data_IF_217638953246
#
_entry.id   IF_217638953246
#
_cell.length_a   1.000
_cell.length_b   1.000
_cell.length_c   1.000
_cell.angle_alpha   90.00
_cell.angle_beta   90.00
_cell.angle_gamma   90.00
#
_symmetry.space_group_name_H-M   'P 1'
#
loop_
_entity.id
_entity.type
_entity.pdbx_description
1 polymer ?
#
# COMPACT_ATOMS: atom_id res chain seq x y z
N UNK A 1 21.75 16.68 -44.87
CA UNK A 1 22.48 17.51 -43.94
C UNK A 1 21.80 18.03 -43.06
N UNK A 2 20.45 17.62 -42.31
CA UNK A 2 19.77 18.77 -41.89
C UNK A 2 19.91 18.33 -40.41
N UNK A 3 20.20 19.37 -39.57
CA UNK A 3 20.56 19.63 -38.06
C UNK A 3 19.15 19.61 -37.81
N UNK A 4 18.88 18.35 -37.07
CA UNK A 4 18.19 18.64 -35.67
C UNK A 4 18.83 18.88 -34.61
N UNK A 5 19.35 20.01 -34.40
CA UNK A 5 19.47 20.41 -33.34
C UNK A 5 18.09 20.21 -32.03
N UNK A 6 18.68 18.97 -31.75
CA UNK A 6 17.79 19.12 -30.16
C UNK A 6 18.36 20.25 -29.45
N UNK A 7 17.24 21.22 -29.05
CA UNK A 7 17.27 22.65 -28.08
C UNK A 7 17.65 21.72 -26.64
N UNK A 8 17.91 22.49 -25.75
CA UNK A 8 18.41 21.45 -24.59
C UNK A 8 16.94 21.89 -23.42
N UNK A 9 16.70 20.84 -23.32
CA UNK A 9 15.74 19.91 -22.17
C UNK A 9 15.71 21.29 -21.68
N UNK A 10 14.70 22.26 -21.50
CA UNK A 10 14.62 23.33 -20.28
C UNK A 10 14.36 22.39 -19.26
N UNK A 11 15.11 23.22 -18.57
CA UNK A 11 15.40 22.91 -16.63
C UNK A 11 13.66 22.70 -16.56
N UNK A 12 13.01 21.31 -16.31
CA UNK A 12 12.01 21.44 -16.44
C UNK A 12 12.24 20.61 -14.82
N UNK A 13 11.76 21.34 -13.55
CA UNK A 13 11.95 20.95 -12.45
C UNK A 13 11.52 19.46 -11.86
N UNK A 14 11.42 18.75 -10.75
CA UNK A 14 10.90 17.66 -10.28
C UNK A 14 10.18 17.66 -9.35
N UNK A 15 9.06 16.45 -9.41
CA UNK A 15 8.62 16.26 -8.63
C UNK A 15 8.65 14.83 -7.67
N UNK A 16 8.84 14.62 -6.31
CA UNK A 16 9.02 13.65 -5.41
C UNK A 16 7.41 12.90 -5.39
N UNK A 17 7.45 11.59 -5.21
CA UNK A 17 6.54 10.54 -4.88
C UNK A 17 7.00 9.57 -3.90
N UNK A 18 6.18 10.25 -2.70
CA UNK A 18 6.94 9.05 -1.50
C UNK A 18 5.41 8.28 -1.34
N UNK A 19 5.76 6.85 -0.97
CA UNK A 19 5.09 5.90 -0.45
C UNK A 19 5.52 5.64 0.82
N UNK A 20 4.98 5.65 2.24
CA UNK A 20 5.65 5.47 3.51
C UNK A 20 4.67 4.68 4.14
N UNK A 21 5.39 3.12 4.40
CA UNK A 21 4.72 1.97 4.52
C UNK A 21 5.24 1.41 6.14
N UNK A 22 5.10 0.16 6.97
CA UNK A 22 5.25 0.08 8.18
C UNK A 22 6.35 -0.96 7.74
N UNK A 23 7.01 -1.19 6.71
CA UNK A 23 8.21 -2.01 6.47
C UNK A 23 9.21 -1.07 5.52
N UNK A 24 8.93 -0.43 4.75
CA UNK A 24 10.06 0.08 4.49
C UNK A 24 9.31 1.55 3.45
N UNK A 25 9.59 2.44 3.41
CA UNK A 25 9.47 3.95 2.79
C UNK A 25 10.44 3.97 1.73
N UNK A 26 9.48 4.38 0.08
CA UNK A 26 10.52 4.36 -1.06
C UNK A 26 9.94 6.29 -1.25
N UNK A 27 11.23 6.52 -1.83
CA UNK A 27 10.76 8.12 -2.38
C UNK A 27 11.38 7.96 -4.08
N UNK A 28 10.55 8.50 -4.70
CA UNK A 28 10.43 8.49 -6.40
C UNK A 28 10.56 9.84 -6.84
N UNK A 29 11.97 10.20 -7.59
CA UNK A 29 11.71 11.53 -8.25
C UNK A 29 11.42 11.27 -9.79
N UNK A 30 10.91 12.02 -10.06
CA UNK A 30 10.38 11.80 -11.40
C UNK A 30 10.70 13.53 -12.41
N UNK A 31 11.03 13.53 -13.78
CA UNK A 31 11.10 14.98 -14.17
C UNK A 31 9.25 15.58 -14.19
N UNK A 32 9.38 16.71 -13.99
CA UNK A 32 8.25 17.73 -14.13
C UNK A 32 8.16 18.19 -15.66
N UNK A 33 6.65 18.53 -16.42
CA UNK A 33 6.53 18.75 -17.46
C UNK A 33 6.79 17.70 -18.56
N UNK A 34 7.47 16.51 -18.49
CA UNK A 34 7.60 15.63 -19.19
C UNK A 34 6.38 15.29 -20.28
N UNK A 35 6.00 15.38 -21.45
CA UNK A 35 5.02 14.61 -22.01
C UNK A 35 5.64 13.23 -22.68
N UNK A 36 5.14 12.04 -21.77
CA UNK A 36 5.03 11.42 -22.56
C UNK A 36 5.74 9.95 -21.54
N UNK A 37 6.75 9.10 -21.50
CA UNK A 37 6.73 7.78 -20.66
C UNK A 37 7.49 8.43 -19.56
N UNK A 38 7.17 8.58 -18.85
CA UNK A 38 7.77 9.44 -17.59
C UNK A 38 8.75 8.61 -16.87
N UNK A 39 10.32 8.93 -16.99
CA UNK A 39 11.65 8.16 -16.61
C UNK A 39 11.85 8.02 -15.68
N UNK A 40 11.54 7.52 -14.25
CA UNK A 40 12.17 7.72 -13.01
C UNK A 40 13.65 8.06 -13.22
N UNK A 41 13.84 9.36 -12.54
CA UNK A 41 15.29 9.59 -12.64
C UNK A 41 16.01 9.20 -11.17
N UNK A 42 15.47 8.91 -9.83
CA UNK A 42 16.20 8.39 -9.06
C UNK A 42 14.87 7.43 -8.27
N UNK A 43 15.48 6.51 -6.97
CA UNK A 43 14.48 5.93 -6.26
C UNK A 43 15.20 5.59 -5.56
N UNK A 44 15.06 6.14 -3.86
CA UNK A 44 15.22 5.82 -2.43
C UNK A 44 14.53 4.91 -1.86
N UNK A 45 15.56 4.11 -0.96
CA UNK A 45 14.37 3.42 -0.21
C UNK A 45 15.02 3.70 1.59
N UNK A 46 14.02 3.60 2.41
CA UNK A 46 14.45 3.59 3.98
C UNK A 46 13.91 2.75 4.52
N UNK A 47 13.86 2.66 5.99
CA UNK A 47 12.75 1.73 6.80
C UNK A 47 11.87 2.65 6.47
N UNK A 48 11.03 1.99 8.37
CA UNK A 48 8.93 2.06 8.24
C UNK A 48 9.37 3.71 8.66
N UNK A 49 8.46 4.44 8.19
CA UNK A 49 8.01 5.55 8.35
C UNK A 49 6.75 5.64 9.12
N UNK A 50 5.92 4.51 9.31
CA UNK A 50 5.20 4.40 10.55
C UNK A 50 5.30 4.85 11.62
N UNK A 51 4.69 5.96 11.97
CA UNK A 51 4.72 6.37 13.56
C UNK A 51 3.96 5.52 14.50
N UNK A 52 3.44 4.52 13.83
CA UNK A 52 2.43 3.78 15.49
C UNK A 52 3.23 2.46 15.36
N UNK A 53 4.44 2.62 14.75
CA UNK A 53 5.42 1.40 14.89
C UNK A 53 6.60 1.75 15.17
N UNK A 54 7.09 3.15 14.61
CA UNK A 54 8.44 3.51 15.44
C UNK A 54 8.49 4.51 16.02
N UNK A 55 7.86 5.56 16.16
CA UNK A 55 7.05 6.75 16.67
C UNK A 55 7.31 8.03 16.15
N UNK A 56 6.74 8.98 16.25
CA UNK A 56 6.60 10.26 15.43
C UNK A 56 8.17 10.93 14.37
N UNK A 57 9.09 10.93 15.73
CA UNK A 57 10.44 11.15 15.51
C UNK A 57 11.45 10.44 14.63
N UNK A 58 10.90 8.91 14.56
CA UNK A 58 12.01 8.27 13.95
C UNK A 58 11.21 7.98 12.12
N UNK A 59 10.00 7.89 12.34
CA UNK A 59 9.05 8.49 11.30
C UNK A 59 9.45 9.59 10.52
N UNK A 60 9.56 11.10 10.95
CA UNK A 60 10.08 12.12 10.50
C UNK A 60 11.41 12.20 9.84
N UNK A 61 12.56 11.58 10.61
CA UNK A 61 13.88 11.60 10.11
C UNK A 61 13.65 10.13 8.93
N UNK A 62 12.94 9.57 9.03
CA UNK A 62 13.21 8.30 7.38
C UNK A 62 12.64 9.22 6.22
N UNK A 63 11.61 9.88 6.51
CA UNK A 63 11.10 10.67 5.11
C UNK A 63 12.00 11.66 4.91
N UNK A 64 12.72 12.47 5.70
CA UNK A 64 13.49 13.57 5.37
C UNK A 64 14.88 12.99 4.63
N UNK A 65 15.43 11.85 5.31
CA UNK A 65 16.55 10.89 4.93
C UNK A 65 16.08 10.40 3.41
N UNK A 66 15.08 10.05 3.04
CA UNK A 66 14.71 8.97 1.79
C UNK A 66 14.42 10.37 0.94
N UNK A 67 13.77 11.62 1.21
CA UNK A 67 13.60 12.67 0.20
C UNK A 67 14.87 12.93 -0.20
N UNK A 68 15.94 13.01 0.78
CA UNK A 68 17.45 13.94 0.23
C UNK A 68 18.14 13.17 -0.28
N UNK A 69 17.63 11.47 -0.09
CA UNK A 69 18.66 10.39 -1.30
C UNK A 69 18.46 10.85 -2.14
N UNK A 70 16.82 10.34 -2.38
CA UNK A 70 16.46 10.77 -4.16
C UNK A 70 16.68 11.76 -4.48
N UNK A 71 16.83 12.85 -4.42
CA UNK A 71 16.91 14.14 -4.40
C UNK A 71 18.70 14.22 -5.38
N UNK A 72 19.75 13.70 -3.99
CA UNK A 72 21.10 13.49 -4.27
C UNK A 72 21.61 12.39 -5.56
N UNK A 73 21.01 11.60 -5.71
CA UNK A 73 20.51 10.48 -6.48
C UNK A 73 20.36 11.03 -8.10
N UNK A 74 19.42 11.41 -8.09
CA UNK A 74 18.75 12.28 -9.45
C UNK A 74 20.16 13.70 -9.70
N UNK A 75 20.73 14.34 -8.92
CA UNK A 75 22.23 15.05 -8.98
C UNK A 75 20.80 16.50 -9.31
N UNK A 76 19.77 16.51 -7.99
CA UNK A 76 19.00 18.03 -7.88
C UNK A 76 18.70 18.27 -6.32
N UNK A 77 18.54 19.68 -6.59
CA UNK A 77 18.59 20.78 -5.47
C UNK A 77 16.73 20.71 -4.95
N UNK A 78 17.09 21.00 -3.60
CA UNK A 78 15.72 21.12 -2.94
C UNK A 78 14.93 22.54 -3.95
N UNK A 79 15.23 23.37 -4.35
CA UNK A 79 14.85 24.58 -5.03
C UNK A 79 14.11 24.08 -6.51
N UNK A 80 14.69 22.89 -7.21
CA UNK A 80 14.31 22.26 -8.19
C UNK A 80 12.99 21.92 -8.24
N UNK A 81 12.22 20.90 -6.87
CA UNK A 81 11.31 20.69 -6.74
C UNK A 81 10.00 21.32 -7.16
N UNK A 82 9.04 21.17 -7.57
CA UNK A 82 8.14 21.51 -8.16
C UNK A 82 6.49 21.04 -7.50
N UNK A 83 6.81 19.79 -6.64
CA UNK A 83 5.84 19.33 -6.03
C UNK A 83 5.93 17.79 -5.41
N UNK A 84 5.05 17.64 -4.18
CA UNK A 84 5.79 16.38 -3.58
C UNK A 84 4.22 15.90 -3.11
N UNK A 85 4.35 14.67 -3.59
CA UNK A 85 2.94 13.75 -3.05
C UNK A 85 3.73 12.86 -2.02
N UNK A 86 3.00 13.22 -0.53
CA UNK A 86 3.56 12.35 0.68
C UNK A 86 2.26 11.12 1.00
N UNK A 87 2.52 9.99 0.58
CA UNK A 87 1.03 9.27 0.89
C UNK A 87 1.80 8.38 1.87
N UNK A 88 1.40 8.36 3.03
CA UNK A 88 1.75 7.54 4.04
C UNK A 88 0.45 6.99 4.75
N UNK A 89 1.29 6.04 5.63
CA UNK A 89 0.36 5.54 6.30
C UNK A 89 0.12 5.80 7.50
N UNK A 90 -1.04 5.67 8.37
CA UNK A 90 -1.91 6.19 9.03
C UNK A 90 -1.78 7.49 9.52
N UNK A 91 -1.76 8.60 7.73
CA UNK A 91 -2.64 9.60 7.94
C UNK A 91 -4.14 9.01 7.31
N UNK A 92 -5.23 9.75 8.27
CA UNK A 92 -6.65 9.03 8.76
C UNK A 92 -6.98 10.07 8.81
N UNK A 93 -6.90 11.43 9.40
CA UNK A 93 -7.54 12.54 9.80
C UNK A 93 -7.02 13.83 9.28
N UNK A 94 -7.98 14.76 9.03
CA UNK A 94 -7.41 15.88 8.84
C UNK A 94 -6.21 17.12 9.62
N UNK A 95 -6.36 16.68 10.96
CA UNK A 95 -4.97 16.86 11.91
C UNK A 95 -3.61 16.00 11.33
N UNK A 96 -3.82 15.11 10.88
CA UNK A 96 -2.48 13.86 10.32
C UNK A 96 -1.88 14.68 9.12
N UNK A 97 -2.95 15.15 8.28
CA UNK A 97 -2.20 15.87 7.32
C UNK A 97 -2.04 16.97 7.45
N UNK A 98 -2.64 17.73 8.16
CA UNK A 98 -2.22 19.11 8.75
C UNK A 98 -0.79 19.58 9.06
N UNK A 99 -0.68 18.17 9.88
CA UNK A 99 0.80 18.41 10.63
C UNK A 99 2.27 17.73 9.43
N UNK A 100 1.89 16.98 8.73
CA UNK A 100 2.67 16.54 7.84
C UNK A 100 2.77 17.81 7.04
N UNK A 101 1.65 18.19 6.08
CA UNK A 101 1.45 20.01 5.79
C UNK A 101 2.94 21.26 6.22
N UNK A 102 2.57 20.91 7.38
CA UNK A 102 3.39 22.29 8.35
C UNK A 102 4.97 21.74 8.28
N UNK A 103 4.50 20.65 8.23
CA UNK A 103 6.35 19.76 8.27
C UNK A 103 7.13 19.84 6.98
N UNK A 104 6.39 19.53 6.14
CA UNK A 104 7.33 19.95 4.74
C UNK A 104 6.87 21.28 4.37
N UNK A 105 6.56 22.22 4.93
CA UNK A 105 6.44 23.80 4.63
C UNK A 105 7.85 24.30 4.93
N UNK A 106 8.35 23.83 6.00
CA UNK A 106 9.54 24.18 7.16
C UNK A 106 10.49 23.61 6.24
N UNK A 107 10.64 23.16 5.35
CA UNK A 107 11.72 21.99 4.57
C UNK A 107 12.07 22.71 3.15
N UNK A 108 10.97 22.85 2.50
CA UNK A 108 10.89 22.84 1.25
C UNK A 108 10.75 24.28 0.86
N UNK A 109 11.14 24.96 -0.41
CA UNK A 109 10.95 26.36 -0.63
C UNK A 109 9.14 26.70 -0.83
N UNK A 110 8.83 28.02 -0.77
CA UNK A 110 7.54 28.33 -0.57
C UNK A 110 6.44 28.26 -1.85
N UNK A 111 7.39 27.82 -3.06
CA UNK A 111 6.86 27.63 -4.12
C UNK A 111 6.41 25.99 -4.38
N UNK A 112 7.17 25.25 -3.82
CA UNK A 112 6.80 23.80 -3.73
C UNK A 112 5.28 23.67 -3.69
N UNK A 113 4.19 22.93 -4.18
CA UNK A 113 3.00 22.44 -4.07
C UNK A 113 3.27 21.15 -2.90
N UNK A 114 2.12 20.92 -2.23
CA UNK A 114 2.08 19.22 -0.95
C UNK A 114 0.89 18.94 -1.44
N UNK A 115 0.91 17.45 -1.65
CA UNK A 115 -0.08 16.66 -1.49
C UNK A 115 0.64 15.81 -0.67
N UNK A 116 -0.64 15.58 0.79
CA UNK A 116 -0.31 14.21 1.70
C UNK A 116 -1.56 13.64 1.64
N UNK A 117 -1.73 12.46 1.40
CA UNK A 117 -2.51 11.36 1.21
C UNK A 117 -1.93 10.14 1.89
N UNK A 118 -3.00 9.20 1.81
CA UNK A 118 -3.12 8.29 2.67
C UNK A 118 -2.67 7.00 1.62
N UNK A 119 -1.76 5.92 2.09
CA UNK A 119 -1.10 5.18 1.63
C UNK A 119 -1.79 4.17 0.44
N UNK A 120 -2.98 4.06 0.69
CA UNK A 120 -4.07 3.51 0.21
C UNK A 120 -4.58 4.48 -1.58
N UNK A 121 -4.32 5.90 -1.39
CA UNK A 121 -4.33 6.88 -2.35
C UNK A 121 -3.16 6.68 -3.74
N UNK A 122 -1.60 6.62 -3.28
CA UNK A 122 -0.59 6.15 -4.04
C UNK A 122 -0.66 4.63 -4.31
N UNK A 123 -1.42 3.73 -3.68
CA UNK A 123 -1.52 2.68 -4.45
C UNK A 123 -2.74 2.42 -4.86
N UNK A 124 -3.64 3.28 -5.19
CA UNK A 124 -4.94 3.37 -6.11
C UNK A 124 -4.38 4.03 -7.59
N UNK A 125 -3.30 5.18 -7.34
CA UNK A 125 -2.65 5.69 -8.51
C UNK A 125 -1.70 4.83 -9.13
N UNK A 126 -1.05 4.23 -8.80
CA UNK A 126 -0.08 3.55 -9.63
C UNK A 126 -0.88 2.33 -10.39
N UNK A 127 -1.94 1.91 -10.04
CA UNK A 127 -2.85 0.89 -10.57
C UNK A 127 -3.41 1.35 -11.63
N UNK A 128 -4.10 3.13 -11.61
CA UNK A 128 -4.73 3.65 -11.98
C UNK A 128 -3.96 4.65 -13.69
N UNK A 129 -2.53 4.55 -13.03
CA UNK A 129 -1.52 5.70 -13.74
C UNK A 129 -1.84 6.81 -13.45
N UNK A 130 -2.74 7.30 -12.03
CA UNK A 130 -2.73 8.89 -11.12
C UNK A 130 -4.30 9.17 -11.95
N UNK A 131 -4.71 8.63 -12.97
CA UNK A 131 -6.54 8.85 -12.56
C UNK A 131 -7.26 8.92 -11.24
N UNK A 132 -7.00 8.29 -10.43
CA UNK A 132 -7.67 8.07 -9.07
C UNK A 132 -9.64 7.85 -9.55
N UNK A 133 -9.61 6.57 -10.06
CA UNK A 133 -10.98 6.03 -9.95
C UNK A 133 -10.93 4.49 -9.46
N UNK A 134 -12.18 4.24 -8.92
CA UNK A 134 -12.19 2.92 -8.78
C UNK A 134 -11.70 2.14 -7.46
N UNK A 135 -11.27 0.82 -6.84
CA UNK A 135 -10.76 0.65 -5.98
C UNK A 135 -9.36 0.44 -5.60
N UNK A 136 -8.97 0.08 -4.88
CA UNK A 136 -7.70 -0.53 -4.13
C UNK A 136 -7.85 -1.47 -3.32
N UNK A 137 -7.12 -2.60 -3.34
CA UNK A 137 -7.08 -3.63 -2.28
C UNK A 137 -5.65 -3.46 -1.62
N UNK A 138 -5.41 -3.31 -0.43
CA UNK A 138 -4.23 -3.54 0.15
C UNK A 138 -4.16 -4.97 1.00
N UNK A 139 -3.22 -5.55 0.78
CA UNK A 139 -2.95 -6.69 1.92
C UNK A 139 -1.40 -6.85 1.75
N UNK A 140 -0.90 -6.88 2.98
CA UNK A 140 0.63 -6.44 3.45
C UNK A 140 0.63 -7.25 5.33
N UNK A 141 1.40 -6.23 5.63
CA UNK A 141 0.99 -6.85 7.31
C UNK A 141 -0.43 -6.18 7.47
N UNK A 142 -0.57 -5.44 7.37
CA UNK A 142 -2.19 -5.12 7.50
C UNK A 142 -3.42 -5.03 6.24
N UNK A 143 -4.10 -4.37 6.69
CA UNK A 143 -5.02 -4.45 4.95
C UNK A 143 -6.39 -3.10 5.31
N UNK A 144 -6.39 -2.93 3.82
CA UNK A 144 -7.38 -1.74 3.80
C UNK A 144 -7.86 -2.02 2.17
N UNK A 145 -9.58 -1.75 2.16
CA UNK A 145 -9.96 -1.50 0.91
C UNK A 145 -10.20 0.21 0.73
N UNK A 146 -10.20 0.66 0.05
CA UNK A 146 -10.08 2.35 -0.29
C UNK A 146 -10.73 2.68 -1.73
N UNK A 147 -11.33 3.08 -1.81
CA UNK A 147 -12.01 3.72 -3.70
C UNK A 147 -12.47 5.49 -3.48
N UNK A 148 -12.38 5.89 -4.73
CA UNK A 148 -12.46 6.47 -5.34
C UNK A 148 -12.63 6.87 -6.68
N UNK A 149 -14.47 7.84 -6.31
CA UNK A 149 -15.41 7.80 -7.47
C UNK A 149 -14.71 9.23 -8.46
N UNK A 150 -15.14 9.24 -9.95
CA UNK A 150 -14.58 10.18 -10.78
C UNK A 150 -15.06 11.68 -10.15
N UNK A 151 -16.44 11.31 -9.30
CA UNK A 151 -16.73 12.69 -8.55
C UNK A 151 -16.25 13.15 -7.85
N UNK A 152 -14.97 12.15 -7.01
CA UNK A 152 -14.39 12.64 -5.81
C UNK A 152 -14.38 11.82 -4.49
N UNK A 153 -15.91 11.13 -4.46
CA UNK A 153 -16.35 10.58 -3.44
C UNK A 153 -15.18 9.73 -2.95
N UNK A 154 -15.19 9.17 -2.27
CA UNK A 154 -14.47 7.97 -0.93
C UNK A 154 -14.95 7.13 0.22
N UNK A 155 -14.61 6.18 0.28
CA UNK A 155 -15.20 5.01 0.99
C UNK A 155 -13.99 4.20 1.38
N UNK A 156 -13.34 3.68 2.88
CA UNK A 156 -12.42 2.59 2.88
C UNK A 156 -13.42 1.49 3.65
N UNK A 157 -12.92 0.72 3.73
CA UNK A 157 -13.19 -0.55 4.65
C UNK A 157 -11.70 -1.69 5.48
N UNK A 158 -12.04 -1.84 6.28
CA UNK A 158 -10.57 -2.15 7.42
C UNK A 158 -9.63 -0.80 7.09
N UNK A 159 -8.41 -1.12 7.58
CA UNK A 159 -6.88 -0.34 7.92
C UNK A 159 -7.56 0.46 9.13
N UNK A 160 -7.78 -0.31 10.42
CA UNK A 160 -7.77 0.22 11.43
C UNK A 160 -7.34 -0.47 12.36
N UNK A 161 -5.80 -1.24 11.90
CA UNK A 161 -5.16 -2.15 12.26
C UNK A 161 -5.63 -3.29 13.07
N UNK A 162 -4.22 -4.69 13.19
CA UNK A 162 -4.70 -5.98 13.74
C UNK A 162 -5.45 -5.78 14.67
N UNK A 163 -6.19 -5.35 15.55
CA UNK A 163 -6.68 -5.71 17.03
C UNK A 163 -8.81 -4.68 16.51
N UNK A 164 -8.42 -4.43 15.50
CA UNK A 164 -9.83 -3.58 14.99
C UNK A 164 -10.02 -4.51 13.85
N UNK A 165 -9.53 -5.60 13.11
CA UNK A 165 -10.17 -6.44 12.21
C UNK A 165 -9.21 -6.14 10.98
N UNK A 166 -8.46 -6.03 10.56
CA UNK A 166 -7.72 -5.84 9.61
C UNK A 166 -7.19 -7.57 9.19
N UNK A 167 -8.74 -8.22 9.25
CA UNK A 167 -8.62 -9.69 8.74
C UNK A 167 -7.95 -9.83 7.00
N UNK A 168 -7.39 -11.28 7.03
CA UNK A 168 -6.76 -11.14 5.36
C UNK A 168 -5.71 -10.83 5.45
N UNK A 169 -4.94 -9.60 6.55
CA UNK A 169 -3.83 -9.29 6.34
C UNK A 169 -2.59 -9.99 7.20
N UNK A 170 -1.38 -9.76 6.69
CA UNK A 170 -0.27 -10.65 7.05
C UNK A 170 -0.32 -11.07 8.27
N UNK A 171 -0.31 -10.07 8.72
CA UNK A 171 -0.68 -10.12 10.39
C UNK A 171 -1.86 -11.30 10.70
N UNK A 172 -2.97 -10.90 10.19
CA UNK A 172 -3.97 -11.73 10.76
C UNK A 172 -4.49 -12.69 10.35
N UNK A 173 -3.85 -13.65 8.89
CA UNK A 173 -3.79 -14.49 8.48
C UNK A 173 -2.31 -15.36 9.84
N UNK A 174 -1.55 -14.77 10.30
CA UNK A 174 -0.09 -15.25 11.49
C UNK A 174 -0.86 -15.84 12.44
N UNK A 175 -1.57 -14.48 13.02
CA UNK A 175 -1.79 -14.16 14.12
C UNK A 175 -3.32 -15.23 14.61
N UNK A 176 -3.85 -16.05 13.51
CA UNK A 176 -5.33 -16.90 13.53
C UNK A 176 -4.34 -18.45 13.27
N UNK A 177 -3.05 -18.41 12.92
CA UNK A 177 -1.74 -20.15 12.97
C UNK A 177 -1.28 -19.88 14.05
N UNK A 178 -1.06 -19.06 14.79
CA UNK A 178 -0.47 -19.24 15.96
C UNK A 178 -1.51 -19.38 16.86
N UNK A 179 -2.55 -18.88 16.55
CA UNK A 179 -4.17 -19.18 17.69
C UNK A 179 -3.74 -20.65 17.43
N UNK A 180 -4.01 -21.60 16.25
CA UNK A 180 -4.38 -22.46 16.00
C UNK A 180 -3.17 -22.89 16.62
N UNK A 181 -2.18 -22.87 16.64
CA UNK A 181 -1.11 -24.04 17.04
C UNK A 181 -1.36 -24.15 18.57
N UNK A 182 -1.86 -22.98 19.24
CA UNK A 182 -2.19 -22.79 20.69
C UNK A 182 -3.45 -23.70 21.23
N UNK A 183 -4.47 -23.35 20.06
CA UNK A 183 -5.49 -24.32 20.44
C UNK A 183 -5.22 -25.97 20.06
N UNK A 184 -4.35 -26.23 19.20
CA UNK A 184 -4.13 -27.93 18.87
C UNK A 184 -3.18 -28.23 20.51
N UNK A 185 -1.78 -27.61 20.82
CA UNK A 185 -1.40 -27.46 22.34
C UNK A 185 -2.65 -28.11 23.03
N UNK A 186 -3.21 -26.69 23.67
CA UNK A 186 -4.35 -27.27 24.72
C UNK A 186 -5.23 -27.90 24.67
N UNK A 187 -5.26 -28.76 23.54
CA UNK A 187 -6.57 -29.41 23.62
C UNK A 187 -8.03 -28.92 22.90
N UNK A 188 -7.96 -27.39 22.63
CA UNK A 188 -9.06 -27.02 22.87
C UNK A 188 -9.80 -26.68 20.91
N UNK A 189 -8.66 -26.96 19.66
CA UNK A 189 -8.54 -27.05 18.88
C UNK A 189 -7.70 -28.61 18.20
N UNK A 190 -8.24 -28.57 16.80
CA UNK A 190 -7.33 -30.10 16.29
C UNK A 190 -6.32 -30.21 15.91
N UNK A 191 -5.48 -31.44 16.07
CA UNK A 191 -4.28 -31.31 15.72
C UNK A 191 -3.85 -30.68 14.28
N UNK A 192 -2.98 -29.59 13.89
CA UNK A 192 -2.35 -29.21 12.81
C UNK A 192 -0.79 -29.13 12.61
N UNK A 193 -0.30 -29.28 11.31
CA UNK A 193 0.50 -29.46 10.80
C UNK A 193 1.63 -27.81 11.02
N UNK A 194 0.38 -26.62 11.15
CA UNK A 194 1.05 -25.54 11.47
C UNK A 194 1.89 -25.46 12.84
N UNK A 195 1.75 -26.72 13.87
CA UNK A 195 2.15 -26.68 15.06
C UNK A 195 3.86 -27.06 14.72
N UNK A 196 4.12 -27.60 13.82
CA UNK A 196 5.28 -28.29 14.03
C UNK A 196 6.27 -27.17 13.04
N UNK A 197 5.43 -27.09 12.01
CA UNK A 197 5.97 -25.91 10.78
C UNK A 197 6.26 -24.70 11.56
N UNK A 198 5.39 -23.92 12.07
CA UNK A 198 5.67 -22.44 12.72
C UNK A 198 7.15 -23.13 13.84
N UNK A 199 7.17 -23.94 14.86
CA UNK A 199 8.20 -24.69 15.69
C UNK A 199 9.46 -24.28 15.21
N UNK A 200 9.65 -25.00 14.29
CA UNK A 200 11.05 -25.05 12.96
C UNK A 200 11.54 -23.92 12.67
N UNK A 201 10.37 -23.03 12.21
CA UNK A 201 10.55 -21.80 11.45
C UNK A 201 11.22 -20.93 12.35
N UNK A 202 10.63 -20.89 13.97
CA UNK A 202 10.49 -19.93 14.76
C UNK A 202 12.21 -20.39 15.56
N UNK A 203 12.42 -21.75 15.14
CA UNK A 203 13.52 -22.38 15.99
C UNK A 203 12.97 -22.64 17.63
N UNK A 204 11.98 -23.06 17.94
CA UNK A 204 11.09 -23.60 19.29
C UNK A 204 10.92 -24.58 19.29
N UNK A 205 11.61 -25.15 20.91
CA UNK A 205 10.93 -26.72 21.19
C UNK A 205 9.96 -27.12 21.37
N UNK A 206 9.26 -26.30 22.07
CA UNK A 206 7.80 -26.12 22.40
C UNK A 206 6.59 -25.42 22.22
N UNK A 207 5.33 -25.51 22.12
CA UNK A 207 4.22 -24.63 21.80
C UNK A 207 3.98 -23.41 23.14
N UNK A 208 4.47 -23.85 23.88
CA UNK A 208 4.44 -22.93 24.91
C UNK A 208 5.80 -21.32 24.94
N UNK A 209 6.61 -21.49 24.64
CA UNK A 209 8.05 -20.83 23.92
C UNK A 209 7.21 -20.08 22.94
N UNK A 210 6.49 -20.11 22.14
CA UNK A 210 5.23 -18.72 21.49
C UNK A 210 4.75 -18.25 22.12
N UNK A 211 4.48 -17.92 23.35
CA UNK A 211 3.84 -17.12 24.27
C UNK A 211 5.07 -16.23 24.65
N UNK A 212 5.96 -16.07 24.70
CA UNK A 212 7.56 -15.53 25.02
C UNK A 212 8.00 -15.48 23.91
N UNK A 213 7.70 -16.02 22.59
CA UNK A 213 8.47 -15.34 21.58
C UNK A 213 7.11 -14.15 21.30
N UNK A 214 6.17 -14.63 21.08
CA UNK A 214 5.16 -13.30 20.52
C UNK A 214 5.45 -12.40 21.63
N UNK A 215 5.57 -12.04 22.20
CA UNK A 215 5.28 -11.32 23.60
C UNK A 215 6.89 -10.38 23.73
N UNK A 216 7.83 -11.14 23.18
CA UNK A 216 9.31 -10.68 22.94
C UNK A 216 9.59 -9.37 22.14
N UNK A 217 8.68 -9.10 21.34
CA UNK A 217 8.59 -8.44 20.34
C UNK A 217 7.04 -7.69 19.40
N UNK A 218 6.96 -6.65 20.00
CA UNK A 218 5.33 -6.19 19.27
C UNK A 218 5.50 -5.81 17.66
N UNK A 219 6.69 -5.82 16.84
CA UNK A 219 6.50 -5.90 15.82
C UNK A 219 5.79 -6.96 15.01
N UNK A 220 4.33 -6.17 14.26
CA UNK A 220 3.41 -6.67 13.67
C UNK A 220 4.25 -7.26 12.19
N UNK A 221 4.79 -6.74 11.95
CA UNK A 221 5.92 -7.65 10.08
C UNK A 221 6.19 -8.77 10.85
N UNK A 222 6.80 -9.01 11.90
CA UNK A 222 7.58 -10.28 12.45
C UNK A 222 6.37 -11.30 12.55
N UNK A 223 5.24 -10.62 13.13
CA UNK A 223 4.15 -11.78 13.49
C UNK A 223 3.71 -11.87 11.56
N UNK A 224 3.52 -11.45 10.72
CA UNK A 224 3.14 -11.10 9.28
C UNK A 224 4.44 -12.17 8.19
N UNK A 225 5.01 -12.34 8.89
CA UNK A 225 6.53 -12.85 8.36
C UNK A 225 6.29 -14.41 8.40
N UNK A 226 5.04 -14.84 9.27
CA UNK A 226 4.97 -16.51 8.75
C UNK A 226 3.52 -16.81 8.30
N UNK A 227 3.03 -15.84 7.25
CA UNK A 227 1.77 -16.32 6.22
C UNK A 227 2.61 -17.20 5.08
N UNK A 228 3.94 -17.62 4.45
CA UNK A 228 4.61 -18.34 3.88
C UNK A 228 4.54 -19.50 4.26
N UNK A 229 4.51 -19.74 5.77
CA UNK A 229 4.41 -21.54 6.54
C UNK A 229 3.10 -21.56 6.70
N UNK A 230 2.24 -20.44 6.82
CA UNK A 230 0.62 -21.51 6.28
C UNK A 230 0.51 -21.19 5.27
N UNK A 231 1.00 -20.54 4.47
CA UNK A 231 0.60 -20.92 2.78
C UNK A 231 1.13 -22.49 3.04
N UNK A 232 2.33 -23.04 3.28
CA UNK A 232 3.07 -23.97 2.59
C UNK A 232 2.03 -25.01 3.43
N UNK A 233 1.66 -24.86 4.59
CA UNK A 233 0.45 -26.17 5.53
C UNK A 233 -0.41 -26.28 4.50
N UNK A 234 -1.41 -24.85 4.10
CA UNK A 234 -2.40 -25.14 3.49
C UNK A 234 -2.38 -26.46 2.29
N UNK A 235 -0.95 -26.10 1.64
CA UNK A 235 -0.37 -26.52 0.16
C UNK A 235 -0.04 -28.13 0.97
N UNK A 236 0.10 -28.29 1.71
CA UNK A 236 0.74 -29.65 2.35
C UNK A 236 -0.77 -30.26 2.65
N UNK A 237 -1.75 -29.74 2.54
CA UNK A 237 -2.92 -30.57 2.84
C UNK A 237 -3.91 -30.31 4.22
N UNK A 238 -3.44 -28.87 5.25
CA UNK A 238 -3.60 -28.99 6.26
C UNK A 238 -4.74 -28.42 6.65
N UNK A 239 -5.97 -28.46 7.36
CA UNK A 239 -7.64 -27.98 6.93
C UNK A 239 -7.27 -27.24 7.86
N UNK A 240 -6.40 -26.89 8.84
CA UNK A 240 -6.80 -25.87 9.64
C UNK A 240 -6.23 -24.95 9.11
N UNK A 241 -5.19 -24.65 7.98
CA UNK A 241 -4.24 -23.64 7.62
C UNK A 241 -5.00 -23.52 6.19
N UNK A 242 -5.70 -24.32 5.79
CA UNK A 242 -6.87 -23.95 3.89
C UNK A 242 -8.43 -23.61 4.89
N UNK A 243 -8.49 -23.58 6.15
CA UNK A 243 -9.51 -22.85 6.34
C UNK A 243 -9.30 -20.79 6.51
N UNK A 244 -7.72 -20.91 7.21
CA UNK A 244 -7.61 -19.56 7.70
C UNK A 244 -7.40 -18.67 6.64
N UNK A 245 -6.59 -19.47 5.32
CA UNK A 245 -6.86 -18.65 4.27
C UNK A 245 -7.95 -18.66 3.36
N UNK A 246 -8.85 -19.32 3.32
CA UNK A 246 -10.39 -18.98 2.75
C UNK A 246 -10.89 -17.83 3.74
N UNK A 247 -11.27 -18.27 5.41
CA UNK A 247 -11.69 -17.58 5.97
C UNK A 247 -10.93 -15.76 5.50
N UNK A 248 -9.47 -15.17 5.73
CA UNK A 248 -8.93 -14.44 5.21
C UNK A 248 -9.36 -13.87 3.83
N UNK A 249 -9.38 -14.79 2.47
CA UNK A 249 -10.13 -14.47 1.18
C UNK A 249 -11.29 -14.00 1.45
N UNK A 250 -12.42 -14.27 1.98
CA UNK A 250 -13.79 -13.95 2.58
C UNK A 250 -13.77 -12.08 3.14
N UNK A 251 -12.71 -11.49 4.00
CA UNK A 251 -12.65 -11.22 4.75
C UNK A 251 -11.91 -9.66 3.98
N UNK A 252 -11.00 -9.95 3.06
CA UNK A 252 -10.82 -8.97 1.56
C UNK A 252 -11.77 -8.96 0.86
N UNK A 253 -12.45 -9.67 0.61
CA UNK A 253 -13.60 -9.83 -0.28
C UNK A 253 -14.48 -9.12 -0.14
N UNK A 254 -15.25 -8.92 1.36
CA UNK A 254 -15.81 -8.19 2.09
C UNK A 254 -16.11 -6.42 1.90
N UNK A 255 -14.20 -6.51 2.34
CA UNK A 255 -13.91 -5.07 2.40
C UNK A 255 -14.09 -4.38 1.33
N UNK A 256 -13.68 -4.83 -0.06
CA UNK A 256 -14.06 -4.51 -1.26
C UNK A 256 -14.73 -4.55 -1.67
N UNK A 257 -15.90 -5.28 -1.37
CA UNK A 257 -17.76 -5.18 -1.61
C UNK A 257 -18.14 -3.81 -0.96
N UNK A 258 -18.18 -3.87 0.69
CA UNK A 258 -18.34 -2.92 1.16
C UNK A 258 -18.23 -1.24 0.37
N UNK A 259 -16.76 -1.44 -0.06
CA UNK A 259 -16.71 -0.29 -0.42
C UNK A 259 -17.21 0.14 -2.22
N UNK A 260 -17.27 -0.87 -2.74
CA UNK A 260 -17.74 -0.93 -4.40
C UNK A 260 -19.35 -0.36 -3.53
N UNK A 261 -20.15 -1.49 -3.19
CA UNK A 261 -21.61 -0.76 -2.69
C UNK A 261 -21.53 0.54 -2.23
N UNK A 262 -20.62 1.70 -1.13
CA UNK A 262 -21.31 2.55 -0.45
C UNK A 262 -20.91 3.68 -2.12
N UNK A 263 -20.09 3.35 -2.57
CA UNK A 263 -19.62 4.01 -3.85
C UNK A 263 -20.14 3.93 -5.00
N UNK A 264 -21.09 2.78 -5.25
CA UNK A 264 -21.39 2.34 -6.30
C UNK A 264 -20.94 2.71 -7.82
N UNK A 265 -19.49 1.98 -7.49
CA UNK A 265 -18.37 2.17 -8.62
C UNK A 265 -19.43 1.07 -9.64
N UNK A 266 -20.11 0.65 -9.41
CA UNK A 266 -20.26 -0.50 -10.25
C UNK A 266 -21.64 -0.08 -11.07
N UNK A 267 -21.80 1.25 -10.96
CA UNK A 267 -23.49 1.82 -11.17
C UNK A 267 -24.50 1.66 -10.73
N UNK A 268 -25.95 2.01 -11.18
CA UNK A 268 -27.09 1.18 -10.38
C UNK A 268 -27.55 -0.32 -10.91
N UNK A 269 -26.93 -0.51 -12.15
CA UNK A 269 -27.65 -2.24 -12.53
C UNK A 269 -26.36 -2.66 -11.55
N UNK A 270 -25.45 -2.41 -11.31
CA UNK A 270 -24.47 -3.51 -10.35
C UNK A 270 -23.41 -4.08 -11.76
N UNK A 271 -23.68 -3.55 -12.34
CA UNK A 271 -22.71 -4.35 -13.77
C UNK A 271 -21.58 -3.41 -14.51
N UNK A 272 -21.71 -1.77 -13.84
CA UNK A 272 -20.14 -1.59 -14.80
C UNK A 272 -18.93 -1.86 -14.25
N UNK A 273 -18.25 -1.26 -15.27
CA UNK A 273 -16.76 -1.80 -15.04
C UNK A 273 -16.15 -1.02 -14.26
N UNK A 274 -15.17 -1.61 -13.13
CA UNK A 274 -14.27 -0.58 -12.52
C UNK A 274 -12.72 -1.07 -11.98
N UNK A 275 -11.81 -0.57 -12.01
CA UNK A 275 -10.53 -0.92 -11.77
C UNK A 275 -10.68 -1.35 -10.21
N UNK A 276 -9.82 -2.82 -9.74
CA UNK A 276 -9.79 -3.25 -8.47
C UNK A 276 -8.18 -3.32 -8.62
N UNK A 277 -7.29 -2.25 -7.96
CA UNK A 277 -5.87 -2.26 -7.82
C UNK A 277 -5.46 -3.26 -6.67
N UNK A 278 -4.78 -4.09 -6.42
CA UNK A 278 -4.46 -5.05 -5.68
C UNK A 278 -2.26 -5.14 -5.39
N UNK A 279 -2.47 -4.52 -4.12
CA UNK A 279 -1.42 -4.11 -3.58
C UNK A 279 -0.90 -5.03 -2.39
N UNK A 280 0.65 -5.32 -2.07
CA UNK A 280 1.03 -6.39 -1.33
C UNK A 280 1.13 -7.60 -1.36
N UNK A 281 2.12 -8.30 -0.58
CA UNK A 281 2.59 -9.56 -0.93
C UNK A 281 1.52 -10.51 -0.46
N UNK A 282 0.56 -10.19 0.16
CA UNK A 282 -0.72 -11.35 -0.04
C UNK A 282 -1.50 -11.61 -0.64
N UNK A 283 -1.56 -10.44 -1.59
CA UNK A 283 -1.69 -10.93 -2.71
C UNK A 283 -1.03 -11.00 -4.06
N UNK A 284 0.16 -11.22 -3.98
CA UNK A 284 1.25 -11.35 -5.11
C UNK A 284 1.03 -12.99 -5.70
N UNK A 285 0.59 -13.52 -6.63
CA UNK A 285 0.70 -14.62 -7.29
C UNK A 285 1.87 -15.68 -6.65
N UNK A 286 1.17 -16.86 -5.83
CA UNK A 286 1.21 -18.04 -5.27
C UNK A 286 1.57 -19.01 -6.59
N UNK A 287 2.21 -20.06 -7.02
CA UNK A 287 1.48 -20.81 -7.94
C UNK A 287 0.77 -22.36 -7.06
N UNK A 288 0.67 -22.43 -5.86
CA UNK A 288 -0.40 -22.97 -5.34
C UNK A 288 -1.15 -22.75 -4.71
N UNK A 289 -1.43 -21.79 -4.12
CA UNK A 289 -2.54 -21.05 -3.47
C UNK A 289 -2.46 -19.78 -3.58
N UNK A 290 -3.29 -19.04 -4.11
CA UNK A 290 -3.37 -17.62 -4.25
C UNK A 290 -4.38 -16.91 -4.47
N UNK A 291 -3.79 -16.29 -2.86
CA UNK A 291 -4.94 -15.42 -2.09
C UNK A 291 -5.41 -14.25 -3.06
N UNK A 292 -4.76 -13.68 -3.75
CA UNK A 292 -5.39 -12.92 -4.70
C UNK A 292 -6.17 -13.22 -5.90
N UNK A 293 -5.96 -14.18 -6.52
CA UNK A 293 -7.31 -14.72 -7.32
C UNK A 293 -8.19 -15.35 -6.96
N UNK A 294 -8.31 -16.01 -5.24
CA UNK A 294 -9.35 -16.64 -4.45
C UNK A 294 -10.19 -15.07 -4.46
N UNK A 295 -9.75 -13.85 -3.88
CA UNK A 295 -10.74 -12.94 -3.73
C UNK A 295 -10.92 -12.68 -4.52
N UNK A 296 -10.49 -11.77 -6.07
CA UNK A 296 -10.54 -11.67 -7.57
C UNK A 296 -12.52 -12.77 -8.11
N UNK A 297 -11.95 -14.19 -7.28
CA UNK A 297 -12.97 -15.05 -7.39
C UNK A 297 -14.29 -14.96 -6.96
N UNK A 298 -14.25 -14.49 -5.85
CA UNK A 298 -15.63 -14.10 -4.61
C UNK A 298 -16.03 -12.64 -5.16
N UNK A 299 -14.93 -11.51 -5.29
CA UNK A 299 -15.75 -10.66 -6.04
C UNK A 299 -16.56 -10.30 -6.81
N UNK A 300 -15.87 -11.38 -7.78
CA UNK A 300 -16.77 -11.70 -9.67
C UNK A 300 -18.09 -12.17 -9.38
N UNK A 301 -17.96 -13.17 -8.50
CA UNK A 301 -19.44 -13.50 -8.65
C UNK A 301 -20.57 -12.64 -8.11
N UNK A 302 -20.13 -11.25 -7.27
CA UNK A 302 -20.64 -10.42 -6.87
C UNK A 302 -20.99 -9.31 -7.80
N UNK A 303 -19.63 -8.84 -8.37
CA UNK A 303 -19.65 -7.82 -9.44
C UNK A 303 -18.58 -8.08 -10.49
N UNK A 304 -19.65 -8.69 -11.10
CA UNK A 304 -19.27 -9.48 -12.85
C UNK A 304 -18.32 -8.41 -13.92
N UNK A 305 -18.83 -6.99 -13.08
CA UNK A 305 -17.34 -5.81 -14.03
C UNK A 305 -16.21 -5.51 -13.56
N UNK A 306 -15.82 -6.14 -12.35
CA UNK A 306 -14.14 -5.95 -11.94
C UNK A 306 -13.32 -6.15 -12.79
N UNK A 307 -12.40 -5.00 -13.02
CA UNK A 307 -10.94 -5.09 -13.60
C UNK A 307 -10.02 -5.57 -12.85
N UNK A 308 -9.13 -6.67 -12.19
CA UNK A 308 -8.75 -6.44 -11.34
C UNK A 308 -7.04 -6.26 -12.33
N UNK A 309 -5.91 -5.43 -10.99
CA UNK A 309 -5.31 -4.83 -11.53
C UNK A 309 -4.11 -4.64 -10.83
N UNK A 310 -2.53 -5.47 -11.65
CA UNK A 310 -1.34 -5.82 -10.65
C UNK A 310 -0.84 -4.40 -11.40
N UNK A 311 -0.17 -3.62 -10.21
CA UNK A 311 0.20 -2.15 -11.14
C UNK A 311 1.60 -2.71 -11.39
N UNK A 312 1.76 -2.31 -12.64
CA UNK A 312 2.75 -1.96 -13.34
C UNK A 312 4.48 -1.60 -12.48
N UNK A 313 3.77 -0.51 -11.61
CA UNK A 313 4.67 0.68 -11.24
C UNK A 313 4.34 0.37 -9.30
N UNK A 314 5.64 0.95 -8.75
CA UNK A 314 5.46 1.07 -7.61
C UNK A 314 4.27 2.57 -7.14
N UNK A 315 3.76 2.22 -5.63
CA UNK A 315 2.88 3.05 -5.08
C UNK A 315 3.48 4.29 -4.94
N UNK A 316 4.78 4.57 -4.86
CA UNK A 316 5.95 5.87 -4.68
C UNK A 316 5.44 6.36 -6.55
N UNK A 317 5.84 5.72 -7.22
CA UNK A 317 5.97 6.47 -8.74
C UNK A 317 4.16 7.01 -8.99
N UNK A 318 3.06 5.97 -8.30
CA UNK A 318 1.43 6.55 -8.22
C UNK A 318 1.37 7.89 -7.49
N UNK A 319 2.23 8.18 -6.35
CA UNK A 319 2.10 8.84 -5.71
C UNK A 319 2.77 10.48 -6.59
N UNK A 320 4.08 10.28 -6.82
CA UNK A 320 4.27 11.13 -8.08
C UNK A 320 3.57 11.68 -9.12
N UNK A 321 3.31 10.62 -10.08
CA UNK A 321 2.29 10.80 -10.91
C UNK A 321 1.01 12.11 -10.19
N UNK A 322 0.69 11.82 -9.22
CA UNK A 322 -0.59 12.41 -8.63
C UNK A 322 -0.08 14.02 -8.04
N UNK A 323 0.97 14.18 -7.90
CA UNK A 323 1.49 14.83 -7.79
C UNK A 323 2.32 16.37 -8.75
N UNK A 324 2.23 15.15 -9.71
CA UNK A 324 2.46 15.62 -11.07
C UNK A 324 1.04 16.49 -12.25
N UNK A 325 -0.15 15.32 -12.10
CA UNK A 325 -1.48 15.91 -12.45
C UNK A 325 -2.10 16.65 -11.52
N UNK A 326 -1.66 17.07 -10.47
CA UNK A 326 -2.53 18.28 -10.00
C UNK A 326 -1.32 19.67 -10.49
N UNK A 327 -0.62 19.52 -10.00
CA UNK A 327 0.19 20.51 -10.53
C UNK A 327 0.24 20.77 -12.01
N UNK A 328 -0.04 20.21 -12.79
CA UNK A 328 -0.07 20.63 -14.42
C UNK A 328 -1.98 21.08 -14.16
N UNK A 329 -2.83 20.36 -13.71
CA UNK A 329 -4.25 21.20 -14.02
C UNK A 329 -3.72 22.17 -13.42
N UNK A 330 -3.94 22.72 -11.84
CA UNK A 330 -3.80 23.86 -11.56
C UNK A 330 -3.12 25.10 -12.56
N UNK A 331 -1.65 24.66 -12.93
CA UNK A 331 -1.40 25.58 -14.12
C UNK A 331 -2.28 26.61 -14.88
N UNK A 332 -3.36 24.83 -15.74
CA UNK A 332 -3.71 25.69 -16.86
C UNK A 332 -5.02 25.82 -16.43
N UNK A 333 -5.67 26.12 -15.13
CA UNK A 333 -6.37 26.81 -14.76
C UNK A 333 -6.48 28.45 -14.09
N UNK A 334 -5.21 29.06 -14.02
CA UNK A 334 -4.51 30.15 -13.78
C UNK A 334 -4.25 30.91 -15.13
N UNK A 335 -4.20 30.02 -16.43
CA UNK A 335 -4.05 30.11 -17.51
C UNK A 335 -5.16 30.57 -18.26
N UNK A 336 -5.86 30.07 -18.07
CA UNK A 336 -7.35 30.69 -18.95
C UNK A 336 -8.28 31.38 -18.28
N UNK A 337 -7.89 32.14 -16.99
CA UNK A 337 -8.11 33.25 -16.03
C UNK A 337 -7.95 34.38 -16.47
N UNK A 338 -6.93 34.96 -17.27
CA UNK A 338 -6.07 36.35 -17.72
C UNK A 338 -6.86 36.48 -19.09
#
# INVERSE_FOLDING_TARGET
MDNHTNGPIEDLGVVLGVDGGTTNTVCVCLPYGSTGQVKCLSRAVAGSSNRNSVGENAAMETLENVMKEALSMAERDWSEVRAVCLAVSGVNHPSDQKRLLDWLRMKFPSHVKFYVENDAVAALASGTMGKLHGCVLIAGTGSIAYGITEDGREARAAGAGPVLGDWGSGYGIAAQALTAVIKAHDGRGPLTRLTDNILKELQLSSPDEVIGWTYADASWARIAALVPVVVSSAIEGDEVANKILHESVCDLADCVIAVVRRLQLCGEDGKGRFPLVMVGGVLESNKKWDIGKEVTKCISKVYPGINPIQPEVEPAVGAALLAWHMCTKEGKTVQNGT
#
